data_IF_870332206455
#
_entry.id   IF_870332206455
#
_cell.length_a   1.000
_cell.length_b   1.000
_cell.length_c   1.000
_cell.angle_alpha   90.00
_cell.angle_beta   90.00
_cell.angle_gamma   90.00
#
_symmetry.space_group_name_H-M   'P 1'
#
loop_
_entity.id
_entity.type
_entity.pdbx_description
1 polymer ?
#
# COMPACT_ATOMS: atom_id res chain seq x y z
N UNK A 1 3.86 20.20 2.42
CA UNK A 1 3.66 19.03 2.86
C UNK A 1 5.02 17.96 2.84
N UNK A 2 5.21 17.16 3.76
CA UNK A 2 6.41 16.54 4.06
C UNK A 2 6.67 15.74 3.46
N UNK A 3 7.88 15.91 2.47
CA UNK A 3 8.28 14.19 1.18
C UNK A 3 8.62 13.29 2.16
N UNK A 4 8.64 13.47 3.69
CA UNK A 4 8.62 12.09 4.58
C UNK A 4 7.55 11.45 4.27
N UNK A 5 6.35 11.65 4.53
CA UNK A 5 5.05 11.57 4.58
C UNK A 5 5.20 10.25 3.48
N UNK A 6 5.36 11.02 1.42
CA UNK A 6 5.81 10.26 0.81
C UNK A 6 6.64 9.29 0.98
N UNK A 7 7.62 9.27 1.08
CA UNK A 7 8.46 8.35 1.43
C UNK A 7 8.53 6.85 2.30
N UNK A 8 7.24 7.20 3.97
CA UNK A 8 6.87 6.68 4.26
C UNK A 8 5.98 5.63 3.63
N UNK A 9 4.80 6.24 2.61
CA UNK A 9 3.68 5.46 2.00
C UNK A 9 4.43 4.50 1.09
N UNK A 10 5.91 5.25 0.33
CA UNK A 10 5.97 4.52 -0.51
C UNK A 10 6.90 2.77 0.15
N UNK A 11 6.94 3.02 1.24
CA UNK A 11 7.86 1.83 2.19
C UNK A 11 6.20 0.56 2.83
N UNK A 12 5.33 1.58 2.90
CA UNK A 12 3.97 0.96 3.28
C UNK A 12 4.01 0.31 2.11
N UNK A 13 3.54 0.54 1.07
CA UNK A 13 3.16 0.01 0.03
C UNK A 13 3.91 -1.20 -0.52
N UNK A 14 5.54 -1.14 -0.37
CA UNK A 14 6.27 -2.25 -0.84
C UNK A 14 6.12 -3.55 0.27
N UNK A 15 5.88 -2.75 1.43
CA UNK A 15 5.40 -3.88 2.54
C UNK A 15 4.29 -4.82 2.63
N UNK A 16 3.23 -3.81 2.19
CA UNK A 16 1.83 -4.69 1.57
C UNK A 16 2.02 -5.33 0.43
N UNK A 17 2.79 -5.24 -0.40
CA UNK A 17 3.11 -6.29 -1.38
C UNK A 17 4.28 -7.48 -1.26
N UNK A 18 4.76 -7.37 -0.25
CA UNK A 18 5.68 -8.57 0.18
C UNK A 18 4.39 -9.62 1.24
N UNK A 19 3.94 -8.53 1.73
CA UNK A 19 2.71 -9.29 2.32
C UNK A 19 1.88 -10.08 1.62
N UNK A 20 1.50 -9.10 0.59
CA UNK A 20 0.29 -10.07 -0.46
C UNK A 20 1.30 -11.39 -0.99
N UNK A 21 2.48 -11.17 -1.62
CA UNK A 21 3.18 -12.25 -2.46
C UNK A 21 3.26 -13.82 -1.32
N UNK A 22 3.18 -13.17 0.23
CA UNK A 22 2.97 -14.56 0.80
C UNK A 22 1.99 -14.98 0.81
N UNK A 23 0.52 -14.57 1.18
CA UNK A 23 -0.82 -14.72 0.55
C UNK A 23 -0.97 -15.41 -0.26
N UNK A 24 -0.52 -14.86 -1.38
CA UNK A 24 -0.76 -15.75 -2.44
C UNK A 24 -0.14 -16.90 -2.66
N UNK A 25 0.94 -17.71 -2.18
CA UNK A 25 1.43 -18.77 -2.44
C UNK A 25 0.16 -19.76 -1.15
N UNK A 26 -0.40 -19.17 -0.29
CA UNK A 26 -1.74 -20.05 0.61
C UNK A 26 -3.22 -19.62 0.34
N UNK A 27 -3.48 -18.84 -0.63
CA UNK A 27 -5.18 -18.24 -1.16
C UNK A 27 -5.82 -18.76 -0.51
N UNK A 28 -6.18 -20.54 -0.28
CA UNK A 28 -7.37 -20.78 0.40
C UNK A 28 -7.66 -20.43 1.97
N UNK A 29 -6.01 -19.92 2.79
CA UNK A 29 -6.26 -19.85 3.87
C UNK A 29 -5.97 -18.10 4.58
N UNK A 30 -5.71 -17.29 3.30
CA UNK A 30 -5.22 -16.11 3.40
C UNK A 30 -6.17 -15.46 2.59
N UNK A 31 -6.99 -16.04 2.17
CA UNK A 31 -8.35 -15.44 1.47
C UNK A 31 -8.71 -13.89 1.84
N UNK A 32 -8.71 -13.69 2.97
CA UNK A 32 -9.54 -12.40 3.81
C UNK A 32 -8.02 -11.49 3.77
N UNK A 33 -6.88 -11.75 4.08
CA UNK A 33 -6.24 -11.08 4.18
C UNK A 33 -5.50 -10.45 2.63
N UNK A 34 -5.77 -11.64 1.58
CA UNK A 34 -5.42 -11.08 0.58
C UNK A 34 -6.63 -9.74 0.14
N UNK A 35 -7.60 -9.70 0.21
CA UNK A 35 -9.02 -8.84 0.23
C UNK A 35 -8.15 -7.58 0.90
N UNK A 36 -8.13 -7.87 2.10
CA UNK A 36 -8.01 -6.76 3.54
C UNK A 36 -6.78 -6.45 2.95
N UNK A 37 -5.42 -6.51 2.25
CA UNK A 37 -4.27 -5.96 2.25
C UNK A 37 -4.67 -5.62 0.65
N UNK A 38 -4.97 -5.92 -0.07
CA UNK A 38 -5.00 -5.15 -1.63
C UNK A 38 -6.02 -4.18 -1.39
N UNK A 39 -6.92 -3.85 -0.21
CA UNK A 39 -7.69 -2.63 -0.05
C UNK A 39 -6.68 -1.69 0.41
N UNK A 40 -6.18 -2.18 1.37
CA UNK A 40 -4.71 -1.08 2.10
C UNK A 40 -3.85 -0.51 1.25
N UNK A 41 -3.44 -1.10 0.34
CA UNK A 41 -2.13 -1.07 -1.17
C UNK A 41 -2.87 0.38 -1.99
N UNK A 42 -4.48 0.25 -2.06
CA UNK A 42 -5.60 1.21 -3.25
C UNK A 42 -5.32 2.33 -2.06
N UNK A 43 -5.93 2.00 -0.83
CA UNK A 43 -5.73 3.35 -0.01
C UNK A 43 -4.50 3.94 0.04
N UNK A 44 -3.17 3.59 0.48
CA UNK A 44 -2.06 3.87 0.54
C UNK A 44 -1.42 4.97 -0.84
N UNK A 45 -2.08 3.88 -1.63
CA UNK A 45 -1.36 4.71 -3.43
C UNK A 45 -2.17 5.69 -3.84
N UNK A 46 -3.69 5.35 -3.26
CA UNK A 46 -4.47 7.04 -3.53
C UNK A 46 -4.11 8.00 -2.80
N UNK A 47 -3.80 7.52 -1.34
CA UNK A 47 -3.23 8.44 -0.58
C UNK A 47 -1.97 9.16 -0.82
N UNK A 48 -0.80 8.77 -1.09
CA UNK A 48 0.74 8.91 -1.96
C UNK A 48 0.09 9.81 -3.49
N UNK A 49 -0.59 9.29 -4.24
CA UNK A 49 -1.67 10.38 -5.53
C UNK A 49 -1.56 11.86 -4.52
N UNK A 50 -2.45 11.97 -3.81
CA UNK A 50 -2.83 13.02 -3.26
C UNK A 50 -2.20 13.82 -3.14
N UNK A 51 -1.13 13.43 -1.67
CA UNK A 51 -0.05 14.20 -1.31
C UNK A 51 0.70 14.43 -2.19
N UNK A 52 1.19 13.76 -3.61
CA UNK A 52 2.26 14.14 -4.45
C UNK A 52 1.72 15.32 -5.57
N UNK A 53 0.27 15.41 -5.05
CA UNK A 53 -0.30 16.41 -6.86
C UNK A 53 -0.05 17.94 -5.28
N UNK A 54 -0.70 17.53 -4.55
CA UNK A 54 -0.39 18.96 -3.24
C UNK A 54 1.08 19.13 -2.79
N UNK A 55 1.94 18.67 -2.85
CA UNK A 55 3.63 18.35 -3.03
C UNK A 55 4.04 19.63 -4.07
N UNK A 56 3.28 20.01 -5.38
CA UNK A 56 4.04 19.95 -7.01
C UNK A 56 3.09 21.09 -7.11
N UNK A 57 1.89 21.89 -5.74
CA UNK A 57 1.35 22.88 -5.92
C UNK A 57 1.81 23.83 -5.39
#
# INVERSE_FOLDING_TARGET
>A
MTKNELVLLKKEIEALREEINTYIEYPDIFKDELVSTSNKIDQAINKYIQLSKESSE
#
